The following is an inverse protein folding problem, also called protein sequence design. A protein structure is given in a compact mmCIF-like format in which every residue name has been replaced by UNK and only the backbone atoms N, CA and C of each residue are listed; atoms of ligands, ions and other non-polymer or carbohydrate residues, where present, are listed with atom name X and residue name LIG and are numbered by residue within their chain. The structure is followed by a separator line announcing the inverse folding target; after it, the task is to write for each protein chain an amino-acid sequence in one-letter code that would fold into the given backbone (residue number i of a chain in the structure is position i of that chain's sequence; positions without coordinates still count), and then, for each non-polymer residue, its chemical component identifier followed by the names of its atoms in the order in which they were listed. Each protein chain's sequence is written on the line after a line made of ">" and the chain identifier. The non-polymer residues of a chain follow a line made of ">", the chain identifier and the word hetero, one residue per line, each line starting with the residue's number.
data_IF_092750614476
#
_entry.id   IF_092750614476
#
_cell.length_a   1.000
_cell.length_b   1.000
_cell.length_c   1.000
_cell.angle_alpha   90.00
_cell.angle_beta   90.00
_cell.angle_gamma   90.00
#
_symmetry.space_group_name_H-M   'P 1'
#
loop_
_entity.id
_entity.type
_entity.pdbx_description
1 polymer ?
#
# COMPACT_ATOMS: atom_id res chain seq x y z
N UNK A 1 2.48 28.40 65.87
CA UNK A 1 2.33 26.95 65.81
C UNK A 1 2.73 25.65 64.44
N UNK A 2 2.32 26.35 63.36
CA UNK A 2 1.76 25.08 62.13
C UNK A 2 3.57 24.81 61.81
N UNK A 3 4.43 26.10 61.87
CA UNK A 3 6.08 25.87 61.20
C UNK A 3 6.78 24.77 61.60
N UNK A 4 6.20 24.18 63.30
CA UNK A 4 6.84 23.20 63.55
C UNK A 4 6.72 22.06 63.13
N UNK A 5 5.27 21.83 63.19
CA UNK A 5 4.83 20.52 62.88
C UNK A 5 5.18 20.07 61.39
N UNK A 6 5.15 20.83 60.55
CA UNK A 6 5.87 20.97 58.90
C UNK A 6 7.43 20.14 59.15
N UNK A 7 8.03 20.23 60.30
CA UNK A 7 9.79 20.21 59.83
C UNK A 7 10.07 18.66 60.87
N UNK A 8 8.54 18.27 61.55
CA UNK A 8 8.66 17.11 62.27
C UNK A 8 8.70 16.35 61.21
N UNK A 9 7.74 16.36 60.71
CA UNK A 9 7.06 15.64 59.43
C UNK A 9 8.71 15.27 58.67
N UNK A 10 8.77 16.34 58.10
CA UNK A 10 10.32 16.22 57.14
C UNK A 10 11.16 15.47 57.95
N UNK A 11 11.46 15.57 58.68
CA UNK A 11 12.17 15.39 59.71
C UNK A 11 11.68 13.49 59.74
N UNK A 12 10.77 13.10 59.99
CA UNK A 12 10.27 11.54 59.82
C UNK A 12 10.77 10.92 58.42
N UNK A 13 10.11 11.58 57.57
CA UNK A 13 10.12 11.36 56.14
C UNK A 13 11.91 10.78 56.15
N UNK A 14 12.96 12.14 56.27
CA UNK A 14 14.23 11.64 56.06
C UNK A 14 14.10 10.47 56.65
N UNK A 15 13.81 10.85 57.42
CA UNK A 15 14.70 9.04 58.56
C UNK A 15 14.41 8.00 58.19
N UNK A 16 12.95 7.78 57.23
CA UNK A 16 12.15 7.02 56.77
C UNK A 16 12.89 6.86 55.47
N UNK A 17 13.32 7.74 54.70
CA UNK A 17 13.85 7.26 53.18
C UNK A 17 15.33 6.83 53.63
N UNK A 18 16.21 7.26 54.60
CA UNK A 18 17.56 7.16 54.97
C UNK A 18 17.75 5.35 55.52
N UNK A 19 16.64 5.11 56.44
CA UNK A 19 16.50 3.28 57.11
C UNK A 19 16.26 2.66 56.09
N UNK A 20 15.23 3.03 54.82
CA UNK A 20 14.91 2.62 53.68
C UNK A 20 16.22 1.91 52.50
N UNK A 21 16.90 0.85 52.57
CA UNK A 21 17.97 0.55 52.12
C UNK A 21 17.35 0.44 50.78
N UNK A 22 18.12 1.64 49.79
CA UNK A 22 18.10 1.87 48.36
C UNK A 22 17.96 0.54 48.19
N UNK A 23 17.53 0.11 47.43
CA UNK A 23 16.85 -1.56 46.57
C UNK A 23 17.65 -0.86 44.98
N UNK A 24 18.98 -1.33 45.08
CA UNK A 24 19.84 -0.63 43.88
C UNK A 24 19.44 -1.92 43.21
N UNK A 25 19.21 -1.69 41.85
CA UNK A 25 18.15 -2.10 40.86
C UNK A 25 19.78 -3.32 40.63
N UNK A 26 19.76 -4.89 40.31
CA UNK A 26 20.34 -5.92 39.69
C UNK A 26 21.69 -4.92 38.97
N UNK A 27 22.80 -5.24 39.09
CA UNK A 27 23.71 -5.16 37.90
C UNK A 27 23.19 -5.12 36.57
N UNK A 28 22.70 -6.07 36.10
CA UNK A 28 21.84 -6.46 35.18
C UNK A 28 20.31 -5.54 34.50
N UNK A 29 19.79 -4.99 35.41
CA UNK A 29 18.53 -4.27 34.91
C UNK A 29 18.28 -3.70 33.99
N UNK A 30 19.26 -2.78 33.64
CA UNK A 30 19.09 -2.03 32.48
C UNK A 30 19.43 -2.91 31.28
N UNK A 31 19.87 -3.75 31.76
CA UNK A 31 20.52 -4.69 30.40
C UNK A 31 19.28 -5.88 29.75
N UNK A 32 18.49 -6.51 31.06
CA UNK A 32 16.97 -7.33 30.85
C UNK A 32 15.96 -6.19 30.52
N UNK A 33 15.83 -5.19 30.74
CA UNK A 33 14.77 -4.39 30.58
C UNK A 33 15.10 -3.56 29.09
N UNK A 34 16.03 -3.32 28.92
CA UNK A 34 16.71 -2.74 27.41
C UNK A 34 16.24 -4.39 26.59
N UNK A 35 16.71 -5.15 26.52
CA UNK A 35 16.87 -6.24 25.57
C UNK A 35 15.06 -6.67 25.39
N UNK A 36 14.04 -6.46 26.38
CA UNK A 36 13.08 -6.74 26.55
C UNK A 36 11.83 -5.37 25.80
N UNK A 37 12.68 -4.09 26.01
CA UNK A 37 12.21 -3.10 25.12
C UNK A 37 12.64 -3.35 23.88
N UNK A 38 13.89 -3.77 23.34
CA UNK A 38 14.56 -3.80 22.03
C UNK A 38 13.32 -5.32 21.40
N UNK A 39 12.98 -6.29 22.00
CA UNK A 39 12.54 -7.22 21.62
C UNK A 39 10.77 -6.81 21.05
N UNK A 40 10.30 -5.80 22.08
CA UNK A 40 9.02 -5.39 21.79
C UNK A 40 8.98 -4.57 20.52
N UNK A 41 10.00 -3.34 20.73
CA UNK A 41 9.73 -2.03 19.16
C UNK A 41 10.19 -3.01 17.65
N UNK A 42 11.33 -4.27 17.92
CA UNK A 42 11.21 -4.63 16.93
C UNK A 42 10.19 -5.42 16.21
N UNK A 43 8.96 -6.11 16.81
CA UNK A 43 8.12 -6.76 17.03
C UNK A 43 6.99 -5.51 16.39
N UNK A 44 7.05 -4.30 16.79
CA UNK A 44 6.09 -3.21 16.35
C UNK A 44 6.73 -2.19 14.74
N UNK A 45 8.27 -2.96 15.33
CA UNK A 45 9.27 -2.00 13.56
C UNK A 45 7.86 -2.54 12.23
N UNK A 46 6.85 -0.99 12.00
CA UNK A 46 6.11 -0.37 11.28
C UNK A 46 6.78 -1.76 9.91
N UNK A 47 6.56 -2.85 9.78
CA UNK A 47 7.03 -3.63 8.72
C UNK A 47 6.38 -3.11 7.50
N UNK A 48 7.10 -2.54 6.20
CA UNK A 48 6.78 -1.99 5.22
C UNK A 48 6.54 -3.38 4.33
N UNK A 49 5.00 -3.40 4.52
CA UNK A 49 4.09 -4.50 4.13
C UNK A 49 3.71 -3.94 2.35
N UNK A 50 4.40 -5.13 1.36
CA UNK A 50 4.02 -3.81 0.11
C UNK A 50 2.55 -3.67 0.25
N UNK A 51 1.59 -2.78 -0.09
CA UNK A 51 0.09 -3.34 0.18
C UNK A 51 -0.78 -4.01 -0.97
N UNK A 52 0.11 -4.78 -2.33
CA UNK A 52 -0.13 -6.08 -2.75
C UNK A 52 0.79 -6.89 -2.64
N UNK A 53 0.62 -7.91 -2.92
CA UNK A 53 1.44 -9.20 -2.64
C UNK A 53 2.23 -8.97 -4.15
N UNK A 54 3.42 -9.03 -3.98
CA UNK A 54 4.23 -9.65 -5.29
C UNK A 54 3.80 -10.94 -6.32
N UNK A 55 2.63 -11.53 -5.40
CA UNK A 55 1.78 -12.79 -6.52
C UNK A 55 0.72 -12.45 -7.18
N UNK A 56 0.15 -11.38 -6.62
CA UNK A 56 -1.31 -10.96 -7.00
C UNK A 56 -0.90 -10.21 -8.11
N UNK A 57 0.38 -9.36 -8.35
CA UNK A 57 0.70 -8.33 -9.31
C UNK A 57 0.41 -9.22 -10.47
N UNK A 58 1.36 -10.10 -10.59
CA UNK A 58 1.48 -11.33 -11.01
C UNK A 58 0.09 -11.84 -12.27
N UNK A 59 -0.86 -11.81 -10.98
CA UNK A 59 -1.95 -12.63 -11.64
C UNK A 59 -3.05 -11.77 -11.78
N UNK A 60 -2.72 -10.57 -11.65
CA UNK A 60 -3.47 -9.31 -12.49
C UNK A 60 -2.36 -8.98 -14.01
N UNK A 61 -1.43 -9.32 -13.90
CA UNK A 61 -0.76 -9.14 -15.29
C UNK A 61 -1.54 -9.76 -16.71
N UNK A 62 -1.26 -11.81 -15.83
CA UNK A 62 -2.22 -12.80 -16.51
C UNK A 62 -3.55 -12.32 -17.02
N UNK A 63 -4.01 -12.01 -16.40
CA UNK A 63 -5.51 -11.82 -16.36
C UNK A 63 -6.35 -11.00 -17.47
N UNK A 64 -5.16 -9.52 -17.31
CA UNK A 64 -5.20 -8.54 -18.14
C UNK A 64 -4.55 -9.00 -19.93
N UNK A 65 -3.45 -9.85 -20.18
CA UNK A 65 -3.01 -10.47 -21.15
C UNK A 65 -3.46 -11.42 -21.83
N UNK A 66 -4.83 -12.07 -21.02
CA UNK A 66 -5.65 -13.07 -21.63
C UNK A 66 -6.93 -12.41 -21.83
N UNK A 67 -7.37 -11.46 -21.52
CA UNK A 67 -8.35 -10.16 -21.89
C UNK A 67 -7.69 -10.09 -22.77
N UNK A 68 -6.63 -9.22 -23.15
CA UNK A 68 -5.89 -9.01 -24.41
C UNK A 68 -6.37 -9.75 -25.96
N UNK A 69 -5.64 -10.79 -25.54
CA UNK A 69 -5.57 -12.04 -26.39
C UNK A 69 -6.78 -12.53 -26.70
N UNK A 70 -7.85 -12.68 -25.75
CA UNK A 70 -9.11 -12.83 -26.15
C UNK A 70 -9.60 -11.80 -27.19
N UNK A 71 -9.98 -10.33 -26.88
CA UNK A 71 -9.99 -9.06 -27.97
C UNK A 71 -9.83 -9.86 -29.39
N UNK A 72 -7.96 -9.94 -28.78
CA UNK A 72 -7.41 -9.75 -30.38
C UNK A 72 -7.40 -11.17 -31.39
N UNK A 73 -8.20 -11.96 -30.82
CA UNK A 73 -8.44 -13.42 -31.55
C UNK A 73 -9.91 -13.20 -32.00
N UNK A 74 -10.57 -12.74 -31.37
CA UNK A 74 -12.17 -12.42 -31.72
C UNK A 74 -12.23 -11.02 -32.69
N UNK A 75 -11.82 -10.34 -32.35
CA UNK A 75 -11.46 -9.29 -32.99
C UNK A 75 -11.23 -9.39 -35.15
N UNK A 76 -12.56 -9.52 -35.26
CA UNK A 76 -12.68 -9.17 -36.63
C UNK A 76 -12.69 -8.27 -37.81
N UNK A 77 -11.85 -8.35 -38.36
CA UNK A 77 -11.18 -7.97 -39.59
C UNK A 77 -12.30 -6.38 -39.79
N UNK A 78 -12.62 -5.91 -39.79
CA UNK A 78 -13.41 -4.56 -40.16
C UNK A 78 -12.06 -3.58 -41.59
N UNK A 79 -11.24 -4.17 -41.88
CA UNK A 79 -11.17 -3.62 -43.21
C UNK A 79 -12.05 -2.83 -44.14
N UNK A 80 -12.80 -2.02 -44.28
CA UNK A 80 -13.24 -1.55 -45.14
C UNK A 80 -13.38 0.11 -45.52
N UNK A 81 -13.01 0.64 -46.57
CA UNK A 81 -13.06 1.99 -47.06
C UNK A 81 -15.05 2.20 -46.69
N UNK A 82 -15.36 2.90 -45.72
CA UNK A 82 -16.69 2.94 -45.26
C UNK A 82 -17.25 4.37 -44.96
N UNK A 83 -16.67 5.61 -45.73
CA UNK A 83 -16.79 6.69 -45.09
C UNK A 83 -18.26 7.21 -45.75
N UNK A 84 -18.92 6.69 -46.56
CA UNK A 84 -19.87 7.37 -47.64
C UNK A 84 -21.39 6.13 -47.55
N UNK A 85 -21.53 5.99 -46.48
CA UNK A 85 -22.87 5.39 -46.49
C UNK A 85 -23.35 5.20 -44.84
N UNK A 86 -24.05 6.60 -44.34
CA UNK A 86 -25.10 6.69 -43.10
C UNK A 86 -26.39 6.63 -43.74
N UNK A 87 -26.60 5.19 -43.22
CA UNK A 87 -28.08 4.88 -43.63
C UNK A 87 -28.76 4.99 -41.96
N UNK A 88 -29.91 6.08 -42.20
CA UNK A 88 -30.56 6.13 -40.91
C UNK A 88 -31.45 5.27 -40.16
N UNK A 89 -31.29 3.85 -40.49
CA UNK A 89 -31.90 2.59 -40.20
C UNK A 89 -31.44 2.42 -38.65
N UNK A 90 -30.77 3.11 -37.79
CA UNK A 90 -29.97 2.89 -36.66
C UNK A 90 -30.54 2.91 -35.44
N UNK A 91 -32.14 3.61 -35.55
CA UNK A 91 -32.80 4.08 -34.73
C UNK A 91 -33.80 3.15 -33.93
N UNK A 92 -33.97 2.25 -35.09
CA UNK A 92 -34.86 1.10 -34.59
C UNK A 92 -34.89 0.23 -34.04
N UNK A 93 -33.79 -0.45 -33.81
CA UNK A 93 -33.51 -1.51 -33.00
C UNK A 93 -32.11 -0.75 -31.96
N UNK A 94 -32.28 -0.33 -31.04
CA UNK A 94 -30.86 -0.04 -30.23
C UNK A 94 -31.25 -1.40 -29.26
N UNK A 95 -30.42 -2.30 -29.53
CA UNK A 95 -29.35 -2.94 -28.79
C UNK A 95 -28.10 -2.31 -28.53
N UNK A 96 -27.94 -1.64 -26.77
CA UNK A 96 -26.62 -0.42 -26.96
C UNK A 96 -25.41 -1.37 -26.29
N UNK A 97 -25.60 -2.77 -26.86
CA UNK A 97 -24.56 -3.48 -26.71
C UNK A 97 -23.80 -4.01 -28.11
N UNK A 98 -24.71 -3.93 -28.86
CA UNK A 98 -24.04 -3.89 -30.51
C UNK A 98 -24.09 -2.92 -31.18
N UNK A 99 -23.94 -1.81 -30.42
CA UNK A 99 -23.48 -0.26 -31.35
C UNK A 99 -22.39 0.13 -30.76
N UNK A 100 -21.31 -0.39 -30.00
CA UNK A 100 -19.92 -0.20 -29.11
C UNK A 100 -19.47 -0.69 -30.04
N UNK A 101 -19.11 -0.10 -31.35
CA UNK A 101 -17.99 -0.55 -32.10
C UNK A 101 -16.79 0.40 -32.13
N UNK A 102 -15.82 0.11 -31.84
CA UNK A 102 -14.76 0.55 -31.52
C UNK A 102 -13.87 0.47 -33.05
N UNK A 103 -13.55 1.73 -33.18
CA UNK A 103 -12.23 1.88 -34.20
C UNK A 103 -11.28 1.25 -33.88
N UNK A 104 -10.11 0.23 -34.77
CA UNK A 104 -9.28 -0.75 -34.85
C UNK A 104 -8.12 0.37 -34.01
N UNK A 105 -7.96 1.35 -34.38
CA UNK A 105 -6.53 1.98 -34.11
C UNK A 105 -6.86 2.58 -32.35
N UNK A 106 -8.64 2.59 -32.00
CA UNK A 106 -8.69 3.29 -30.79
C UNK A 106 -8.57 1.81 -29.93
N UNK A 107 -9.11 0.47 -30.20
CA UNK A 107 -8.16 -0.66 -29.52
C UNK A 107 -6.73 -1.01 -29.08
N UNK A 108 -6.33 -0.51 -30.59
CA UNK A 108 -4.52 -1.01 -30.30
C UNK A 108 -4.33 0.23 -28.98
N UNK A 109 -4.70 1.36 -29.47
CA UNK A 109 -3.79 2.57 -28.64
C UNK A 109 -4.88 2.48 -26.68
N UNK A 110 -5.45 2.17 -27.02
CA UNK A 110 -5.98 1.62 -25.63
C UNK A 110 -5.52 0.42 -25.26
N UNK A 111 -5.18 -0.72 -25.10
CA UNK A 111 -4.43 -1.64 -25.27
C UNK A 111 -2.96 -1.51 -24.89
N UNK A 112 -2.28 -0.46 -26.11
CA UNK A 112 -0.87 -0.29 -25.86
C UNK A 112 -0.97 0.39 -24.44
N UNK A 113 -1.57 1.23 -24.31
CA UNK A 113 -1.42 2.77 -23.25
C UNK A 113 -2.11 1.57 -21.78
N UNK A 114 -3.04 0.63 -21.89
CA UNK A 114 -2.92 -0.32 -21.13
C UNK A 114 -1.75 -1.12 -20.24
N UNK A 115 -0.85 -1.53 -20.82
CA UNK A 115 0.53 -2.27 -20.91
C UNK A 115 1.48 -1.57 -20.14
N UNK A 116 1.32 0.20 -21.31
CA UNK A 116 2.17 0.82 -20.66
C UNK A 116 2.39 1.70 -19.34
N UNK A 117 0.78 1.40 -18.66
CA UNK A 117 0.27 1.89 -17.41
C UNK A 117 1.15 0.75 -16.62
N UNK A 118 0.79 -0.53 -16.94
CA UNK A 118 1.11 -1.83 -16.36
C UNK A 118 2.37 -1.58 -16.10
N UNK A 119 3.26 -1.06 -16.72
CA UNK A 119 4.91 -1.25 -16.76
C UNK A 119 5.26 -0.09 -15.71
N UNK A 120 4.85 1.29 -15.92
CA UNK A 120 5.32 2.42 -15.47
C UNK A 120 4.68 2.19 -13.66
N UNK A 121 3.55 1.72 -13.11
CA UNK A 121 3.39 1.76 -12.07
C UNK A 121 4.33 0.92 -11.52
N UNK A 122 4.75 -0.31 -11.59
CA UNK A 122 5.96 -1.01 -10.19
C UNK A 122 7.35 -0.06 -10.96
N UNK A 123 7.36 0.88 -12.13
CA UNK A 123 8.88 1.36 -12.23
C UNK A 123 9.08 2.54 -11.21
N UNK A 124 7.82 3.23 -11.22
CA UNK A 124 7.78 4.14 -10.25
C UNK A 124 7.89 4.03 -8.75
N UNK A 125 7.20 2.91 -8.49
CA UNK A 125 7.30 2.13 -6.96
C UNK A 125 8.66 1.88 -6.60
N UNK A 126 9.23 1.14 -7.63
CA UNK A 126 10.08 0.54 -7.78
C UNK A 126 11.43 2.12 -7.28
N UNK A 127 11.39 3.31 -8.16
CA UNK A 127 12.02 4.56 -7.91
C UNK A 127 11.49 4.96 -6.01
N UNK A 128 10.83 5.25 -5.75
CA UNK A 128 9.97 5.89 -4.68
C UNK A 128 10.83 4.51 -3.46
N UNK A 129 10.32 3.72 -3.42
CA UNK A 129 11.09 3.19 -2.76
C UNK A 129 12.89 2.72 -2.60
N UNK A 130 13.60 3.02 -3.42
CA UNK A 130 14.70 3.38 -3.73
C UNK A 130 15.23 4.46 -2.40
N UNK A 131 14.19 5.86 -2.41
CA UNK A 131 14.42 6.45 -2.10
C UNK A 131 14.07 7.12 -0.60
N UNK A 132 12.91 6.46 -0.12
CA UNK A 132 12.71 6.00 1.21
C UNK A 132 13.52 5.11 2.11
N UNK A 133 14.37 4.29 1.53
CA UNK A 133 15.53 3.27 2.22
C UNK A 133 16.80 4.18 2.66
N UNK A 134 17.13 5.74 2.53
CA UNK A 134 18.10 6.00 2.51
C UNK A 134 17.76 7.38 4.03
#
# INVERSE_FOLDING_TARGET
>A
MKANEDKNIEKLIDHLMKDTTLASPSFDFTSKVMSQVIANKTSAATTYQPLISKQTFIAIFIGLAVLIAYVLWNGTAASNNRLLHLNYNLLTNFNPIKTWQFSTITTYTVVLTTIMLCIQIPLLKNYYDSKFEA
#
